data_IF_674168664991
#
_entry.id   IF_674168664991
#
_cell.length_a   1.000
_cell.length_b   1.000
_cell.length_c   1.000
_cell.angle_alpha   90.00
_cell.angle_beta   90.00
_cell.angle_gamma   90.00
#
_symmetry.space_group_name_H-M   'P 1'
#
loop_
_entity.id
_entity.type
_entity.pdbx_description
1 polymer ?
#
# COMPACT_ATOMS: atom_id res chain seq x y z
N UNK A 1 -33.05 -11.03 12.72
CA UNK A 1 -31.83 -10.53 12.07
C UNK A 1 -31.96 -8.79 11.98
N UNK A 2 -31.05 -8.40 12.35
CA UNK A 2 -31.39 -6.92 12.13
C UNK A 2 -29.96 -6.64 11.16
N UNK A 3 -30.00 -5.47 10.24
CA UNK A 3 -28.56 -5.44 8.97
C UNK A 3 -27.70 -4.59 9.77
N UNK A 4 -26.38 -4.95 9.43
CA UNK A 4 -25.16 -4.02 9.53
C UNK A 4 -25.15 -3.27 8.69
N UNK A 5 -25.61 -2.15 9.39
CA UNK A 5 -25.30 -0.79 8.55
C UNK A 5 -25.44 0.23 9.50
N UNK A 6 -24.57 0.31 10.85
CA UNK A 6 -24.69 1.41 11.91
C UNK A 6 -23.53 1.06 12.84
N UNK A 7 -21.82 1.23 12.18
CA UNK A 7 -20.71 0.92 12.75
C UNK A 7 -19.99 2.67 11.64
N UNK A 8 -20.52 3.13 10.86
CA UNK A 8 -19.18 3.68 10.42
C UNK A 8 -19.79 5.36 11.09
N UNK A 9 -20.84 5.80 12.04
CA UNK A 9 -21.00 6.69 12.72
C UNK A 9 -20.59 7.02 14.04
N UNK A 10 -19.08 6.51 14.36
CA UNK A 10 -18.88 6.92 15.61
C UNK A 10 -17.82 7.71 15.40
N UNK A 11 -17.48 9.30 15.65
CA UNK A 11 -16.32 10.19 16.22
C UNK A 11 -14.85 9.25 16.52
N UNK A 12 -14.23 8.84 15.72
CA UNK A 12 -12.77 8.78 16.64
C UNK A 12 -11.83 10.16 16.22
N UNK A 13 -12.55 10.53 17.86
CA UNK A 13 -11.50 11.51 18.23
C UNK A 13 -10.68 10.70 19.04
N UNK A 14 -9.18 11.23 18.19
CA UNK A 14 -7.66 9.91 18.51
C UNK A 14 -7.53 11.29 19.16
N UNK A 15 -6.88 10.27 20.94
CA UNK A 15 -6.44 10.98 21.34
C UNK A 15 -5.27 12.14 21.46
N UNK A 16 -5.19 12.89 21.79
CA UNK A 16 -4.23 14.54 21.28
C UNK A 16 -3.09 14.22 21.53
N UNK A 17 -2.35 12.95 21.94
CA UNK A 17 -1.14 12.44 22.49
C UNK A 17 -0.25 11.54 21.26
N UNK A 18 -0.92 11.69 19.94
CA UNK A 18 -0.61 10.66 19.40
C UNK A 18 -0.30 11.73 17.93
N UNK A 19 0.53 12.49 18.16
CA UNK A 19 0.46 13.59 16.78
C UNK A 19 2.66 13.34 17.29
N UNK A 20 2.86 12.99 16.05
CA UNK A 20 4.60 13.02 16.45
C UNK A 20 4.88 14.67 16.45
N UNK A 21 5.57 14.53 17.49
CA UNK A 21 6.27 16.07 18.16
C UNK A 21 7.41 16.34 17.25
N UNK A 22 6.63 17.20 16.39
CA UNK A 22 7.25 17.89 15.28
C UNK A 22 6.93 19.46 15.62
N UNK A 23 7.99 19.99 16.06
CA UNK A 23 8.16 21.80 16.48
C UNK A 23 8.04 22.09 17.93
N UNK A 24 9.35 21.55 18.18
CA UNK A 24 9.44 23.18 18.93
C UNK A 24 10.97 23.11 19.22
N UNK A 25 11.53 24.21 17.80
CA UNK A 25 12.16 25.33 18.14
C UNK A 25 12.10 25.83 16.41
N UNK A 26 12.11 27.27 16.22
CA UNK A 26 12.13 28.09 15.49
C UNK A 26 13.01 28.22 14.63
N UNK A 27 12.99 27.08 13.56
CA UNK A 27 13.75 26.92 12.04
C UNK A 27 12.56 26.39 10.90
N UNK A 28 12.70 27.36 10.22
CA UNK A 28 12.00 26.83 8.85
C UNK A 28 11.92 25.64 8.14
N UNK A 29 10.20 24.65 8.28
CA UNK A 29 10.05 23.51 7.54
C UNK A 29 10.72 23.43 6.19
N UNK A 30 11.57 22.55 5.63
CA UNK A 30 11.99 21.80 5.13
C UNK A 30 12.07 20.84 5.39
N UNK A 31 11.06 19.67 4.70
CA UNK A 31 10.88 19.85 3.01
C UNK A 31 9.69 18.89 2.66
N UNK A 32 8.78 18.96 1.96
CA UNK A 32 7.89 17.97 1.38
C UNK A 32 8.77 16.64 1.15
N UNK A 33 8.58 15.69 1.70
CA UNK A 33 8.47 14.50 1.54
C UNK A 33 9.14 13.72 0.59
N UNK A 34 10.02 12.68 0.28
CA UNK A 34 11.08 12.12 -0.15
C UNK A 34 9.86 11.19 -1.31
N UNK A 35 8.69 10.83 -0.98
CA UNK A 35 7.74 10.25 -2.22
C UNK A 35 7.29 11.48 -3.15
N UNK A 36 6.96 12.51 -2.85
CA UNK A 36 6.12 13.78 -3.71
C UNK A 36 7.70 13.64 -4.61
N UNK A 37 9.00 14.07 -4.40
CA UNK A 37 10.21 14.68 -5.06
C UNK A 37 10.21 13.15 -5.75
N UNK A 38 10.54 11.84 -5.32
CA UNK A 38 10.68 11.03 -6.30
C UNK A 38 9.78 10.69 -7.48
N UNK A 39 8.35 11.09 -7.06
CA UNK A 39 7.08 10.74 -7.66
C UNK A 39 7.47 11.91 -9.31
N UNK A 40 7.78 13.16 -8.43
CA UNK A 40 8.21 14.23 -9.43
C UNK A 40 9.39 13.88 -10.73
N UNK A 41 10.49 13.42 -10.26
CA UNK A 41 11.52 12.79 -10.49
C UNK A 41 10.88 11.84 -11.71
N UNK A 42 9.91 11.15 -11.86
CA UNK A 42 9.72 10.03 -12.15
C UNK A 42 8.20 10.41 -13.23
N UNK A 43 7.92 11.66 -13.53
CA UNK A 43 6.94 11.91 -13.83
C UNK A 43 5.79 11.63 -14.60
N UNK A 44 7.06 10.62 -15.92
CA UNK A 44 6.75 10.46 -16.68
C UNK A 44 6.13 8.96 -16.85
N UNK A 45 6.75 8.10 -16.21
CA UNK A 45 6.92 6.27 -16.28
C UNK A 45 5.93 5.89 -15.35
N UNK A 46 4.76 5.01 -15.74
CA UNK A 46 3.51 4.47 -15.29
C UNK A 46 4.06 3.72 -13.60
N UNK A 47 3.34 4.25 -13.10
CA UNK A 47 3.15 3.21 -11.60
C UNK A 47 2.25 1.86 -11.37
N UNK A 48 2.74 1.16 -11.44
CA UNK A 48 2.48 -0.01 -11.38
C UNK A 48 2.51 -0.60 -9.98
N UNK A 49 1.39 -0.94 -9.82
CA UNK A 49 0.76 -1.87 -8.15
C UNK A 49 -0.07 -3.15 -8.21
N UNK A 50 -0.13 -3.71 -7.22
CA UNK A 50 -1.29 -4.71 -7.40
C UNK A 50 -2.00 -4.85 -6.47
N UNK A 51 -3.59 -4.00 -6.02
CA UNK A 51 -4.22 -4.35 -5.35
C UNK A 51 -5.50 -5.04 -5.71
N UNK A 52 -6.14 -5.54 -6.98
CA UNK A 52 -7.47 -5.79 -7.33
C UNK A 52 -8.55 -5.48 -6.84
N UNK A 53 -7.96 -3.92 -6.71
CA UNK A 53 -9.86 -3.44 -6.20
C UNK A 53 -9.25 -1.54 -5.93
N UNK A 54 -8.21 -1.25 -6.53
CA UNK A 54 -7.62 -0.09 -5.98
C UNK A 54 -6.98 0.40 -5.01
N UNK A 55 -6.92 -0.16 -4.16
CA UNK A 55 -6.99 -0.22 -2.49
C UNK A 55 -5.60 0.85 -2.22
N UNK A 56 -4.40 1.08 -2.68
CA UNK A 56 -3.30 1.24 -2.75
C UNK A 56 -3.42 3.25 -3.27
N UNK A 57 -3.50 3.15 -4.13
CA UNK A 57 -4.82 4.43 -4.87
C UNK A 57 -5.44 5.01 -4.26
N UNK A 58 -6.81 4.74 -3.60
CA UNK A 58 -7.71 5.12 -3.18
C UNK A 58 -6.93 5.45 -1.32
N UNK A 59 -6.03 4.82 -0.59
CA UNK A 59 -5.34 4.83 0.00
C UNK A 59 -4.32 6.80 0.06
N UNK A 60 -3.37 6.53 -1.18
CA UNK A 60 -2.34 7.31 -1.33
C UNK A 60 -2.92 8.66 -1.77
N UNK A 61 -4.32 8.68 -2.36
CA UNK A 61 -5.21 9.94 -2.48
C UNK A 61 -5.57 10.52 -1.58
N UNK A 62 -5.99 9.97 -0.51
CA UNK A 62 -6.75 10.75 0.43
C UNK A 62 -5.89 11.15 1.53
N UNK A 63 -4.43 10.17 1.48
CA UNK A 63 -3.43 10.94 2.36
C UNK A 63 -2.47 12.02 1.75
N UNK A 64 -2.59 12.07 0.06
CA UNK A 64 -2.34 13.41 -0.53
C UNK A 64 -2.95 14.60 0.16
N UNK A 65 -4.33 14.66 0.00
CA UNK A 65 -5.68 15.06 0.09
C UNK A 65 -5.32 15.43 1.27
N UNK A 66 -5.54 14.66 2.34
CA UNK A 66 -5.66 15.74 3.79
C UNK A 66 -4.04 16.29 4.07
N UNK A 67 -2.91 15.86 3.45
CA UNK A 67 -1.88 16.57 3.68
C UNK A 67 -1.71 18.01 2.64
N UNK A 68 -2.30 18.38 1.75
CA UNK A 68 -2.12 19.32 0.35
C UNK A 68 -1.28 19.05 -0.46
N UNK A 69 -1.10 17.57 -0.61
CA UNK A 69 0.51 17.11 -1.40
C UNK A 69 -0.53 17.19 -2.99
N UNK A 70 -0.78 18.06 -3.48
CA UNK A 70 -2.05 18.28 -5.11
C UNK A 70 -1.37 17.60 -6.26
N UNK A 71 0.15 17.78 -6.45
CA UNK A 71 1.15 16.74 -6.93
C UNK A 71 0.82 15.35 -7.19
N UNK A 72 0.96 15.20 -5.81
CA UNK A 72 0.80 13.62 -5.72
C UNK A 72 -0.64 13.05 -6.23
N UNK A 73 -1.76 13.67 -6.76
CA UNK A 73 -3.16 13.04 -7.03
C UNK A 73 -3.01 13.19 -8.52
N UNK A 74 -1.70 13.96 -9.29
CA UNK A 74 -1.95 13.99 -10.75
C UNK A 74 -0.73 12.96 -11.20
N UNK A 75 0.54 12.54 -10.09
CA UNK A 75 0.91 11.39 -10.33
C UNK A 75 -0.31 10.18 -10.24
N UNK A 76 -0.97 10.12 -9.51
CA UNK A 76 -2.05 8.42 -9.20
C UNK A 76 -3.11 8.50 -10.89
N UNK A 77 -3.38 9.63 -11.60
CA UNK A 77 -3.82 9.60 -12.86
C UNK A 77 -3.39 8.53 -14.04
N UNK A 78 -1.96 8.38 -13.71
CA UNK A 78 -1.32 7.33 -14.31
C UNK A 78 -0.72 5.75 -13.64
N UNK A 79 -1.66 5.43 -12.45
CA UNK A 79 -1.44 4.23 -11.56
C UNK A 79 -2.10 3.33 -12.60
N UNK A 80 -1.36 2.14 -12.28
CA UNK A 80 -2.38 0.96 -12.92
C UNK A 80 -2.25 0.00 -11.54
N UNK A 81 -3.62 -0.74 -11.86
CA UNK A 81 -3.41 -1.89 -11.02
C UNK A 81 -3.71 -3.54 -11.64
N UNK A 82 -2.26 -3.74 -11.31
CA UNK A 82 -2.16 -4.91 -12.23
C UNK A 82 -2.80 -6.20 -11.79
N UNK A 83 -3.59 -6.22 -10.49
CA UNK A 83 -4.61 -6.67 -10.04
C UNK A 83 -5.57 -6.84 -11.06
N UNK A 84 -6.04 -5.96 -11.08
CA UNK A 84 -7.42 -6.17 -12.00
C UNK A 84 -7.04 -6.31 -13.49
N UNK A 85 -5.62 -6.43 -14.20
CA UNK A 85 -5.37 -6.81 -15.43
C UNK A 85 -5.32 -8.25 -14.92
N UNK A 86 -4.76 -8.67 -14.03
CA UNK A 86 -4.68 -10.03 -13.96
C UNK A 86 -5.98 -10.96 -13.71
N UNK A 87 -6.79 -10.54 -13.14
CA UNK A 87 -8.24 -10.94 -13.21
C UNK A 87 -9.02 -11.30 -14.55
N UNK A 88 -9.24 -10.20 -15.24
CA UNK A 88 -9.22 -9.99 -16.28
C UNK A 88 -8.56 -10.71 -17.37
N UNK A 89 -7.41 -10.71 -17.60
CA UNK A 89 -6.93 -11.33 -18.44
C UNK A 89 -6.06 -12.47 -18.35
N UNK A 90 -5.46 -13.02 -17.17
CA UNK A 90 -5.12 -14.46 -16.82
C UNK A 90 -6.08 -15.40 -16.46
N UNK A 91 -7.77 -15.10 -17.05
CA UNK A 91 -9.01 -16.09 -16.92
C UNK A 91 -8.50 -17.20 -16.95
N UNK A 92 -8.76 -18.33 -16.06
CA UNK A 92 -8.45 -19.37 -16.39
C UNK A 92 -6.96 -20.04 -16.08
N UNK A 93 -5.94 -19.36 -16.30
CA UNK A 93 -4.53 -19.79 -15.60
C UNK A 93 -4.27 -20.29 -14.58
N UNK A 94 -4.83 -19.22 -13.58
CA UNK A 94 -5.03 -19.07 -12.02
C UNK A 94 -6.18 -19.52 -11.51
N UNK A 95 -6.69 -20.41 -10.47
CA UNK A 95 -7.81 -20.72 -9.50
C UNK A 95 -8.08 -19.53 -8.78
N UNK A 96 -7.28 -18.48 -7.98
CA UNK A 96 -6.81 -17.17 -7.38
C UNK A 96 -6.34 -15.93 -7.75
N UNK A 97 -6.44 -14.57 -8.08
CA UNK A 97 -5.73 -13.73 -8.60
C UNK A 97 -5.01 -13.26 -7.52
N UNK A 98 -5.15 -13.62 -6.20
CA UNK A 98 -3.85 -12.77 -5.38
C UNK A 98 -2.18 -12.87 -5.62
N UNK A 99 -1.86 -11.81 -5.39
CA UNK A 99 -0.23 -11.85 -6.04
C UNK A 99 0.42 -12.90 -5.53
N UNK A 100 0.36 -13.51 -4.40
CA UNK A 100 0.86 -14.47 -3.73
C UNK A 100 0.90 -16.06 -4.42
N UNK A 101 -0.65 -16.24 -4.84
CA UNK A 101 -1.01 -17.11 -5.82
C UNK A 101 -0.30 -17.27 -7.44
N UNK A 102 -0.59 -15.81 -7.84
CA UNK A 102 -0.05 -15.64 -8.87
C UNK A 102 1.20 -15.88 -9.07
N UNK A 103 2.22 -15.37 -8.14
CA UNK A 103 3.46 -14.76 -8.48
C UNK A 103 4.03 -16.21 -8.34
N UNK A 104 3.42 -17.05 -7.06
CA UNK A 104 4.09 -18.27 -6.97
C UNK A 104 4.21 -19.78 -8.40
N UNK A 105 2.72 -19.57 -9.07
CA UNK A 105 2.99 -20.45 -9.78
C UNK A 105 3.52 -19.74 -11.38
N UNK A 106 3.88 -18.72 -11.09
CA UNK A 106 5.07 -18.34 -12.33
C UNK A 106 6.41 -18.22 -11.52
N UNK A 107 6.85 -18.93 -10.59
CA UNK A 107 7.76 -19.74 -9.70
C UNK A 107 9.01 -18.60 -8.90
N UNK A 108 7.84 -17.89 -8.01
CA UNK A 108 8.37 -16.75 -7.64
C UNK A 108 8.15 -17.69 -6.34
N UNK A 109 9.66 -17.56 -5.14
CA UNK A 109 9.44 -17.90 -4.01
C UNK A 109 9.42 -16.91 -2.99
N UNK A 110 8.46 -16.84 -1.74
CA UNK A 110 8.71 -15.87 -0.47
C UNK A 110 9.32 -16.24 0.26
N UNK A 111 10.40 -15.74 0.75
CA UNK A 111 11.11 -15.89 1.87
C UNK A 111 10.58 -15.79 2.91
N UNK A 112 9.36 -15.54 3.19
CA UNK A 112 8.38 -15.93 5.02
C UNK A 112 7.04 -16.06 4.22
N UNK A 113 6.64 -17.09 4.07
CA UNK A 113 5.16 -17.12 2.90
C UNK A 113 4.20 -17.49 4.55
N UNK A 114 4.75 -17.31 5.37
CA UNK A 114 3.21 -17.03 6.74
C UNK A 114 3.23 -16.07 7.09
N UNK A 115 4.00 -14.88 6.79
CA UNK A 115 3.51 -13.62 6.34
C UNK A 115 2.40 -12.98 5.70
N UNK A 116 1.65 -12.33 6.34
CA UNK A 116 0.28 -12.27 5.02
C UNK A 116 -0.21 -10.62 5.05
N UNK A 117 -1.00 -9.93 4.48
CA UNK A 117 -1.20 -8.68 4.67
C UNK A 117 -2.09 -8.78 5.93
N UNK A 118 -2.89 -9.56 6.61
CA UNK A 118 -4.05 -9.68 7.91
C UNK A 118 -2.70 -9.78 8.71
N UNK A 119 -1.65 -10.46 8.77
CA UNK A 119 -0.44 -10.34 9.79
C UNK A 119 -0.05 -8.95 9.71
N UNK A 120 0.41 -8.23 8.39
CA UNK A 120 0.57 -7.07 8.88
C UNK A 120 0.25 -6.17 9.12
N UNK A 121 -1.39 -6.18 8.72
CA UNK A 121 -2.22 -5.33 9.07
C UNK A 121 -2.71 -4.78 10.77
N UNK A 122 -2.83 -6.15 11.47
CA UNK A 122 -2.73 -6.34 12.56
C UNK A 122 -1.77 -5.67 13.09
N UNK A 123 -0.40 -6.60 13.19
CA UNK A 123 0.56 -5.89 13.75
C UNK A 123 1.11 -4.17 14.00
N UNK A 124 0.76 -3.52 12.39
CA UNK A 124 0.31 -2.36 12.34
C UNK A 124 -0.61 -1.86 13.30
N UNK A 125 -1.59 -2.76 13.33
CA UNK A 125 -3.00 -1.53 14.17
C UNK A 125 -2.61 -1.72 15.53
N UNK A 126 -1.95 -2.84 16.35
CA UNK A 126 -1.80 -2.89 17.71
C UNK A 126 -0.21 -1.76 17.94
N UNK A 127 0.40 -1.56 16.95
CA UNK A 127 1.27 -0.62 16.91
C UNK A 127 0.74 0.78 17.55
N UNK A 128 -0.16 1.21 16.05
CA UNK A 128 -1.10 2.65 16.33
C UNK A 128 -2.05 2.63 17.84
N UNK A 129 -2.14 1.40 18.02
CA UNK A 129 -3.28 1.54 19.82
C UNK A 129 -2.69 1.27 20.74
N UNK A 130 -1.62 0.37 20.38
CA UNK A 130 -1.20 -0.08 21.88
C UNK A 130 0.52 0.51 21.98
N UNK A 131 1.17 1.12 21.10
CA UNK A 131 2.27 1.62 20.90
C UNK A 131 3.01 0.11 20.90
N UNK A 132 2.90 -0.92 20.74
CA UNK A 132 3.33 -2.39 20.82
C UNK A 132 4.21 -2.20 19.24
N UNK A 133 5.95 -2.37 19.59
CA UNK A 133 6.26 -2.48 18.08
C UNK A 133 6.33 -3.62 17.69
N UNK A 134 6.18 -3.52 16.19
CA UNK A 134 6.51 -5.00 15.32
C UNK A 134 7.65 -5.11 14.94
N UNK A 135 7.89 -6.56 14.56
CA UNK A 135 9.28 -6.75 13.68
C UNK A 135 9.25 -6.04 12.41
N UNK A 136 9.45 -4.92 12.11
CA UNK A 136 9.72 -4.16 11.31
C UNK A 136 10.68 -4.84 10.31
N UNK A 137 11.63 -5.31 10.65
CA UNK A 137 12.90 -6.43 9.48
C UNK A 137 11.68 -6.72 8.55
N UNK A 138 11.12 -7.63 9.41
CA UNK A 138 9.94 -8.67 9.26
C UNK A 138 8.83 -8.11 8.05
N UNK A 139 8.09 -7.21 8.59
CA UNK A 139 7.27 -5.99 7.95
C UNK A 139 7.73 -5.67 6.50
N UNK A 140 8.97 -5.29 6.83
CA UNK A 140 9.91 -4.25 5.51
C UNK A 140 10.18 -5.89 4.19
N UNK A 141 10.24 -7.07 5.09
CA UNK A 141 10.94 -7.60 4.16
C UNK A 141 10.04 -8.43 3.19
N UNK A 142 8.57 -8.88 3.86
CA UNK A 142 7.20 -9.36 3.72
C UNK A 142 6.85 -7.82 2.15
N UNK A 143 7.38 -6.85 2.23
CA UNK A 143 6.64 -5.74 1.28
C UNK A 143 7.66 -5.41 0.25
N UNK A 144 9.09 -6.50 0.66
CA UNK A 144 10.12 -6.43 -0.69
C UNK A 144 9.66 -7.80 -1.52
N UNK A 145 9.19 -8.41 -0.62
CA UNK A 145 8.81 -9.55 -1.47
C UNK A 145 8.02 -9.52 -2.19
N UNK A 146 6.60 -9.22 -1.96
CA UNK A 146 5.44 -8.15 -2.53
C UNK A 146 6.05 -7.79 -3.88
N UNK A 147 6.43 -6.15 -3.83
CA UNK A 147 7.25 -5.71 -4.81
C UNK A 147 8.06 -6.44 -5.80
N UNK A 148 8.92 -7.92 -5.26
CA UNK A 148 9.49 -8.55 -6.36
C UNK A 148 8.42 -8.93 -7.36
N UNK A 149 7.97 -9.73 -6.01
CA UNK A 149 6.42 -10.80 -6.40
C UNK A 149 5.84 -10.08 -8.01
N UNK A 150 5.75 -9.10 -7.72
CA UNK A 150 4.59 -7.98 -8.99
C UNK A 150 5.28 -7.98 -10.32
N UNK A 151 7.10 -7.48 -10.16
CA UNK A 151 7.97 -7.72 -11.47
C UNK A 151 8.17 -8.43 -11.84
N UNK A 152 7.73 -9.90 -11.18
CA UNK A 152 8.03 -11.06 -11.41
C UNK A 152 6.91 -11.60 -12.70
N UNK A 153 5.56 -10.92 -12.20
CA UNK A 153 4.67 -11.22 -13.40
C UNK A 153 4.33 -10.07 -14.29
N UNK A 154 5.11 -8.64 -13.50
CA UNK A 154 5.23 -8.01 -15.07
C UNK A 154 6.00 -8.67 -16.22
N UNK A 155 6.98 -9.03 -15.70
CA UNK A 155 8.09 -9.49 -16.57
C UNK A 155 7.59 -10.78 -17.51
N UNK A 156 7.02 -11.57 -17.33
CA UNK A 156 6.17 -12.65 -17.37
C UNK A 156 4.98 -12.08 -18.69
N UNK A 157 4.08 -11.24 -18.63
CA UNK A 157 4.10 -10.75 -19.41
C UNK A 157 3.99 -10.16 -20.62
N UNK A 158 5.29 -9.95 -20.25
CA UNK A 158 6.33 -8.83 -21.54
C UNK A 158 6.93 -9.53 -22.05
N UNK A 159 7.02 -10.78 -21.83
CA UNK A 159 7.76 -11.56 -22.57
C UNK A 159 6.96 -12.76 -23.62
#
# INVERSE_FOLDING_TARGET
MRPIADLAGRHLQLPERCVPTILRSGRRVSTPSGLSEYLNDHSFEPIIYYGGNYFDEQCLSRRFDEHGITEGIDHLERAHDLGITAQQELFGLFNRHKLDVVASALGFEYQDPTVTGFVVGSEYTRYLLEGEEPDWDRLKQYNNDDVTAQRTIVDHIRS
#
